data_IF_936986712178
#
_entry.id   IF_936986712178
#
_cell.length_a   1.000
_cell.length_b   1.000
_cell.length_c   1.000
_cell.angle_alpha   90.00
_cell.angle_beta   90.00
_cell.angle_gamma   90.00
#
_symmetry.space_group_name_H-M   'P 1'
#
loop_
_entity.id
_entity.type
_entity.pdbx_description
1 polymer ?
#
# COMPACT_ATOMS: atom_id res chain seq x y z
N UNK A 1 -58.89 -58.48 -2.30
CA UNK A 1 -58.66 -57.10 -1.81
C UNK A 1 -57.15 -57.83 -1.35
N UNK A 2 -55.87 -57.53 -2.56
CA UNK A 2 -54.19 -57.43 -2.62
C UNK A 2 -53.56 -56.59 -1.65
N UNK A 3 -52.58 -57.19 -0.97
CA UNK A 3 -51.24 -56.61 -1.04
C UNK A 3 -50.10 -56.83 -1.29
N UNK A 4 -49.22 -56.61 -2.55
CA UNK A 4 -48.08 -56.76 -3.22
C UNK A 4 -47.29 -56.27 -1.91
N UNK A 5 -45.84 -56.62 -1.97
CA UNK A 5 -45.27 -57.13 -1.15
C UNK A 5 -43.89 -56.33 -2.37
N UNK A 6 -43.70 -54.77 -2.18
CA UNK A 6 -42.56 -54.50 -3.46
C UNK A 6 -41.00 -54.59 -2.61
N UNK A 7 -40.23 -54.64 -3.45
CA UNK A 7 -39.14 -54.42 -3.06
C UNK A 7 -37.78 -54.14 -1.49
N UNK A 8 -36.96 -55.05 -1.93
CA UNK A 8 -35.95 -55.39 -1.47
C UNK A 8 -34.78 -54.28 -2.14
N UNK A 9 -34.34 -53.24 -2.06
CA UNK A 9 -33.46 -52.60 -2.89
C UNK A 9 -32.47 -51.69 -1.83
N UNK A 10 -31.44 -51.98 -1.26
CA UNK A 10 -30.24 -51.21 -0.40
C UNK A 10 -29.69 -49.99 -1.05
N UNK A 11 -29.54 -49.27 -0.70
CA UNK A 11 -29.16 -47.85 -1.28
C UNK A 11 -27.28 -48.12 -0.78
N UNK A 12 -26.65 -48.19 -1.57
CA UNK A 12 -25.15 -48.13 -1.48
C UNK A 12 -24.86 -46.67 -0.83
N UNK A 13 -24.91 -46.18 0.53
CA UNK A 13 -24.47 -45.07 0.86
C UNK A 13 -23.08 -44.07 0.42
N UNK A 14 -22.68 -43.76 -0.19
CA UNK A 14 -21.08 -42.97 -0.36
C UNK A 14 -21.27 -41.89 0.31
N UNK A 15 -20.57 -41.60 0.72
CA UNK A 15 -20.33 -40.33 1.76
C UNK A 15 -20.13 -39.24 0.77
N UNK A 16 -20.33 -38.23 0.50
CA UNK A 16 -20.27 -36.74 0.32
C UNK A 16 -18.65 -36.55 0.02
N UNK A 17 -18.04 -35.93 -0.84
CA UNK A 17 -16.76 -35.22 -0.52
C UNK A 17 -16.68 -34.17 0.09
N UNK A 18 -15.67 -34.40 1.24
CA UNK A 18 -15.35 -33.20 2.18
C UNK A 18 -14.96 -31.95 1.39
N UNK A 19 -15.88 -31.05 1.76
CA UNK A 19 -15.88 -29.69 1.37
C UNK A 19 -14.96 -28.73 2.14
N UNK A 20 -13.53 -28.82 1.74
CA UNK A 20 -12.88 -27.51 2.26
C UNK A 20 -12.84 -26.82 2.32
N UNK A 21 -13.09 -26.06 3.04
CA UNK A 21 -13.12 -24.69 3.52
C UNK A 21 -12.31 -23.83 3.49
N UNK A 22 -11.29 -23.03 2.09
CA UNK A 22 -10.83 -22.05 2.31
C UNK A 22 -11.23 -21.14 2.73
N UNK A 23 -11.13 -20.86 4.22
CA UNK A 23 -11.17 -19.31 5.33
C UNK A 23 -10.45 -18.87 4.58
N UNK A 24 -10.81 -17.54 3.54
CA UNK A 24 -10.21 -16.64 2.74
C UNK A 24 -10.48 -15.65 4.32
N UNK A 25 -9.85 -15.53 4.79
CA UNK A 25 -9.89 -14.25 6.07
C UNK A 25 -9.69 -13.27 5.08
N UNK A 26 -10.96 -12.49 4.95
CA UNK A 26 -11.30 -11.44 4.60
C UNK A 26 -10.66 -10.31 5.32
N UNK A 27 -10.00 -9.50 4.33
CA UNK A 27 -9.28 -8.53 4.90
C UNK A 27 -9.95 -7.67 5.37
N UNK A 28 -11.03 -7.57 6.60
CA UNK A 28 -11.88 -6.19 6.15
C UNK A 28 -10.78 -4.65 6.36
N UNK A 29 -11.19 -4.15 5.08
CA UNK A 29 -10.73 -2.71 4.34
C UNK A 29 -10.28 -1.92 5.52
N UNK A 30 -10.02 -2.03 6.65
CA UNK A 30 -9.54 -0.82 7.36
C UNK A 30 -9.74 0.43 6.73
N UNK A 31 -10.32 1.21 6.68
CA UNK A 31 -10.95 2.26 5.52
C UNK A 31 -9.73 3.24 6.63
N UNK A 32 -8.63 3.74 5.67
CA UNK A 32 -7.93 4.96 6.75
C UNK A 32 -8.68 6.13 7.00
N UNK A 33 -8.34 6.03 8.24
CA UNK A 33 -8.90 7.50 8.89
C UNK A 33 -8.55 8.81 7.97
N UNK A 34 -9.16 9.33 7.03
CA UNK A 34 -9.27 10.40 6.50
C UNK A 34 -9.29 11.26 7.42
N UNK A 35 -8.32 12.30 7.88
CA UNK A 35 -8.46 12.94 8.63
C UNK A 35 -9.37 14.30 7.81
N UNK A 36 -9.95 15.30 7.87
CA UNK A 36 -10.76 16.01 7.23
C UNK A 36 -9.22 17.19 6.93
N UNK A 37 -8.99 17.20 5.80
CA UNK A 37 -7.51 18.26 4.91
C UNK A 37 -9.04 19.42 5.05
N UNK A 38 -8.02 20.50 6.40
CA UNK A 38 -9.06 21.77 5.30
C UNK A 38 -8.32 22.06 4.22
N UNK A 39 -9.06 22.86 3.19
CA UNK A 39 -8.77 22.81 1.90
C UNK A 39 -7.87 24.09 1.55
N UNK A 40 -6.90 24.50 2.74
CA UNK A 40 -6.21 26.14 2.88
C UNK A 40 -4.96 25.84 2.72
N UNK A 41 -4.44 24.46 2.99
CA UNK A 41 -3.15 24.02 2.83
C UNK A 41 -2.52 24.14 1.28
N UNK A 42 -1.01 24.47 0.98
CA UNK A 42 -0.76 23.97 0.10
C UNK A 42 -0.44 22.16 -0.34
N UNK A 43 -0.34 21.99 -1.63
CA UNK A 43 -0.02 20.71 -1.30
C UNK A 43 1.47 20.55 -1.02
N UNK A 44 1.58 18.71 -0.29
CA UNK A 44 2.69 18.21 0.14
C UNK A 44 3.72 18.51 -0.96
N UNK A 45 4.87 18.34 -0.37
CA UNK A 45 6.09 18.38 -1.15
C UNK A 45 6.94 17.09 -0.77
N UNK A 46 7.34 16.42 -2.61
CA UNK A 46 8.41 15.41 -2.02
C UNK A 46 9.77 16.07 -2.68
N UNK A 47 10.85 15.72 -2.13
CA UNK A 47 11.90 16.45 -2.96
C UNK A 47 12.76 15.10 -3.21
N UNK A 48 13.38 15.23 -4.48
CA UNK A 48 14.12 13.75 -4.90
C UNK A 48 15.35 14.64 -5.52
N UNK A 49 16.46 13.64 -6.12
CA UNK A 49 18.29 14.39 -6.51
C UNK A 49 17.22 14.57 -7.76
N UNK A 50 18.09 15.85 -8.78
CA UNK A 50 17.97 16.29 -10.10
C UNK A 50 18.76 15.24 -11.20
N UNK A 51 19.31 14.73 -10.70
CA UNK A 51 20.16 13.34 -11.47
C UNK A 51 19.39 12.68 -12.65
N UNK A 52 20.07 11.50 -13.33
CA UNK A 52 19.88 10.55 -14.12
C UNK A 52 18.39 9.76 -13.48
N UNK A 53 17.39 8.89 -14.60
CA UNK A 53 16.66 8.42 -13.50
C UNK A 53 17.29 7.34 -12.88
N UNK A 54 16.93 7.30 -11.78
CA UNK A 54 17.18 6.19 -10.21
C UNK A 54 15.76 5.20 -10.29
N UNK A 55 16.12 4.08 -10.45
CA UNK A 55 14.43 3.16 -10.38
C UNK A 55 13.84 3.16 -8.94
N UNK A 56 14.86 3.27 -7.63
CA UNK A 56 14.30 3.86 -6.05
C UNK A 56 14.10 5.15 -6.46
N UNK A 57 14.45 6.35 -6.61
CA UNK A 57 13.17 7.97 -6.29
C UNK A 57 12.36 7.77 -7.31
N UNK A 58 11.80 7.04 -8.08
CA UNK A 58 10.66 6.66 -8.83
C UNK A 58 9.73 6.05 -8.35
N UNK A 59 10.36 5.13 -7.53
CA UNK A 59 9.34 3.73 -6.55
C UNK A 59 9.07 4.63 -5.50
N UNK A 60 10.22 5.21 -4.48
CA UNK A 60 9.78 6.16 -3.53
C UNK A 60 8.57 7.27 -3.75
N UNK A 61 8.64 7.81 -4.58
CA UNK A 61 7.63 8.95 -4.86
C UNK A 61 5.75 8.50 -5.96
N UNK A 62 6.31 7.29 -6.06
CA UNK A 62 5.20 6.41 -6.32
C UNK A 62 4.45 5.85 -5.10
N UNK A 63 5.20 5.15 -4.34
CA UNK A 63 4.46 4.76 -2.96
C UNK A 63 4.35 5.76 -1.79
N UNK A 64 4.97 6.98 -2.18
CA UNK A 64 4.43 7.82 -0.76
C UNK A 64 2.80 8.28 -1.70
N UNK A 65 2.87 8.76 -2.84
CA UNK A 65 1.45 9.15 -3.34
C UNK A 65 0.49 8.45 -3.35
N UNK A 66 0.72 6.72 -2.90
CA UNK A 66 -0.67 5.92 -2.73
C UNK A 66 -1.16 6.46 -1.26
N UNK A 67 -0.46 6.71 -0.43
CA UNK A 67 -0.76 7.40 1.32
C UNK A 67 -1.74 8.64 0.71
N UNK A 68 -2.79 8.44 1.48
CA UNK A 68 -3.91 9.39 1.43
C UNK A 68 -3.03 11.05 1.89
N UNK A 69 -1.95 10.61 2.43
CA UNK A 69 -1.22 12.25 3.00
C UNK A 69 -0.62 12.94 2.24
N UNK A 70 -0.05 12.26 0.75
CA UNK A 70 0.64 12.59 -0.48
C UNK A 70 0.39 12.20 -1.32
N UNK A 71 -0.98 11.80 -1.24
CA UNK A 71 -1.88 11.67 -2.49
C UNK A 71 -1.84 12.95 -4.15
N UNK A 72 -1.91 13.98 -3.56
CA UNK A 72 -1.85 15.27 -4.68
C UNK A 72 -0.02 15.90 -4.26
N UNK A 73 0.60 15.08 -3.81
CA UNK A 73 2.21 15.98 -3.48
C UNK A 73 2.93 16.29 -4.67
N UNK A 74 3.39 17.45 -4.53
CA UNK A 74 4.63 18.16 -5.48
C UNK A 74 5.72 17.26 -5.44
N UNK A 75 6.26 16.86 -6.56
CA UNK A 75 7.51 16.26 -6.87
C UNK A 75 8.41 17.44 -7.09
N UNK A 76 9.06 17.69 -6.39
CA UNK A 76 10.39 18.41 -6.41
C UNK A 76 11.98 18.24 -6.77
N UNK A 77 12.40 18.45 -8.03
CA UNK A 77 13.69 17.20 -8.38
C UNK A 77 14.59 18.19 -8.02
N UNK A 78 15.27 18.09 -6.93
CA UNK A 78 16.70 19.21 -6.75
C UNK A 78 17.86 18.62 -6.12
N UNK A 79 19.00 19.43 -6.09
CA UNK A 79 19.57 19.29 -4.97
C UNK A 79 20.04 20.52 -4.34
N UNK A 80 19.15 21.10 -4.57
CA UNK A 80 19.46 22.60 -3.22
C UNK A 80 19.17 22.37 -1.98
N UNK A 81 19.86 22.41 -1.30
CA UNK A 81 19.87 22.24 0.31
C UNK A 81 18.23 23.04 0.58
N UNK A 82 18.24 24.41 0.19
CA UNK A 82 17.52 25.27 0.78
C UNK A 82 15.96 25.03 0.41
N UNK A 83 15.75 24.66 -0.81
CA UNK A 83 14.32 23.90 -1.39
C UNK A 83 14.37 22.35 -0.87
N UNK A 84 15.21 21.53 -0.76
CA UNK A 84 15.04 20.72 0.05
C UNK A 84 14.28 20.52 1.52
N UNK A 85 15.08 21.55 2.00
CA UNK A 85 14.50 22.49 3.68
C UNK A 85 12.96 22.17 3.68
N UNK A 86 12.79 22.81 3.05
CA UNK A 86 11.17 23.20 2.65
C UNK A 86 10.48 22.10 1.94
N UNK A 87 10.56 21.05 1.72
CA UNK A 87 9.97 19.58 1.45
C UNK A 87 9.26 18.78 2.65
N UNK A 88 7.97 18.93 2.66
CA UNK A 88 7.85 17.46 4.35
C UNK A 88 8.28 16.55 3.82
N UNK A 89 8.70 15.89 2.53
CA UNK A 89 9.38 14.56 2.76
C UNK A 89 10.48 14.18 1.60
N UNK A 90 11.70 14.33 1.64
CA UNK A 90 13.00 14.40 1.23
C UNK A 90 13.37 12.75 0.72
N UNK A 91 13.44 11.83 -0.45
CA UNK A 91 13.95 11.13 -0.53
C UNK A 91 15.02 10.63 -1.50
N UNK A 92 15.87 9.80 -1.28
CA UNK A 92 16.93 9.71 -2.36
C UNK A 92 18.68 10.59 -2.63
N UNK A 93 17.85 12.10 -1.41
CA UNK A 93 18.93 12.91 -1.64
C UNK A 93 19.05 13.74 0.11
N UNK A 94 20.38 14.41 -0.04
CA UNK A 94 20.67 15.17 0.74
C UNK A 94 21.44 14.50 2.24
N UNK A 95 22.14 13.53 2.14
CA UNK A 95 23.14 12.72 2.74
C UNK A 95 22.43 12.01 4.02
N UNK A 96 21.04 12.49 4.19
CA UNK A 96 20.66 12.02 5.93
C UNK A 96 19.62 11.41 5.65
N UNK A 97 19.29 10.30 6.57
CA UNK A 97 18.61 9.35 7.01
C UNK A 97 17.74 10.04 8.62
N UNK A 98 16.96 10.79 8.43
CA UNK A 98 16.22 11.16 9.54
C UNK A 98 14.99 10.49 9.94
N UNK A 99 14.17 9.29 9.94
CA UNK A 99 12.35 9.07 10.06
C UNK A 99 11.57 10.15 10.77
N UNK A 100 12.14 10.47 11.85
CA UNK A 100 11.49 11.71 12.59
C UNK A 100 11.06 13.11 11.88
N UNK A 101 12.42 13.43 10.58
CA UNK A 101 11.91 14.48 9.90
C UNK A 101 11.68 14.46 8.20
N UNK A 102 11.23 12.83 8.50
CA UNK A 102 11.15 12.72 6.67
C UNK A 102 11.99 12.46 6.19
N UNK A 103 13.48 12.28 6.14
CA UNK A 103 14.39 12.54 5.40
C UNK A 103 14.70 10.67 5.37
N UNK A 104 15.24 10.50 4.34
CA UNK A 104 14.92 8.98 3.71
C UNK A 104 16.23 8.76 2.37
N UNK A 105 17.48 9.69 2.91
CA UNK A 105 18.68 9.01 1.59
C UNK A 105 19.56 7.80 2.00
N UNK A 106 20.04 6.86 1.15
CA UNK A 106 20.53 5.76 1.13
C UNK A 106 21.91 6.57 1.20
N UNK A 107 22.93 7.23 0.20
CA UNK A 107 24.19 7.84 0.50
C UNK A 107 24.67 8.72 1.80
N UNK A 108 24.38 7.76 3.09
CA UNK A 108 25.06 8.10 3.91
C UNK A 108 26.82 8.12 4.16
N UNK A 109 27.30 7.56 3.57
CA UNK A 109 28.68 7.63 3.36
C UNK A 109 29.02 7.59 2.01
N UNK A 110 30.10 7.82 1.32
CA UNK A 110 30.79 7.70 0.01
C UNK A 110 30.97 6.32 -0.43
#
# INVERSE_FOLDING_TARGET
>A
MGRRFLRGLLPLLLPPPLRVRHRMHRLESVQPSKRPRCSLMAPPRIGTHNGTFHCDEALACALLRLLPEYQDAEIVRTRDPEKLASCDVVVDVGGEYDPQRHRYDHHQRP
#
